data_IF_389835310690
#
_entry.id   IF_389835310690
#
_cell.length_a   1.000
_cell.length_b   1.000
_cell.length_c   1.000
_cell.angle_alpha   90.00
_cell.angle_beta   90.00
_cell.angle_gamma   90.00
#
_symmetry.space_group_name_H-M   'P 1'
#
loop_
_entity.id
_entity.type
_entity.pdbx_description
1 polymer ?
#
# COMPACT_ATOMS: atom_id res chain seq x y z
N UNK A 1 16.39 1.79 -1.47
CA UNK A 1 16.06 0.57 -1.56
C UNK A 1 17.35 -0.69 -2.17
N UNK A 2 17.59 -1.15 -1.30
CA UNK A 2 18.60 -2.21 -1.41
C UNK A 2 18.04 -3.29 -2.62
N UNK A 3 18.09 -3.57 -3.81
CA UNK A 3 17.31 -5.13 -4.23
C UNK A 3 18.23 -5.97 -4.46
N UNK A 4 17.93 -6.88 -3.30
CA UNK A 4 18.61 -8.16 -2.98
C UNK A 4 18.27 -9.15 -4.17
N UNK A 5 19.29 -8.90 -5.33
CA UNK A 5 19.28 -9.72 -6.56
C UNK A 5 20.44 -11.01 -5.85
N UNK A 6 19.83 -12.19 -5.79
CA UNK A 6 20.44 -13.35 -5.20
C UNK A 6 21.28 -13.68 -4.23
N UNK A 7 20.56 -14.81 -3.06
CA UNK A 7 21.65 -15.54 -2.36
C UNK A 7 22.88 -14.98 -1.42
N UNK A 8 22.20 -13.74 -1.21
CA UNK A 8 22.62 -13.17 -0.21
C UNK A 8 22.70 -12.84 1.03
N UNK A 9 23.22 -13.45 1.85
CA UNK A 9 22.95 -13.41 3.52
C UNK A 9 23.19 -11.92 3.85
N UNK A 10 21.74 -11.46 4.81
CA UNK A 10 21.80 -9.99 5.65
C UNK A 10 22.00 -10.68 6.94
N UNK A 11 22.74 -10.29 7.21
CA UNK A 11 23.58 -10.50 8.51
C UNK A 11 22.73 -9.50 9.56
N UNK A 12 22.27 -8.99 10.86
CA UNK A 12 21.62 -8.22 11.33
C UNK A 12 21.92 -8.55 12.91
N UNK A 13 22.92 -7.44 13.57
CA UNK A 13 23.56 -7.35 14.46
C UNK A 13 22.86 -6.50 15.56
N UNK A 14 22.65 -6.70 17.35
CA UNK A 14 22.51 -5.64 17.78
C UNK A 14 22.92 -6.07 18.89
N UNK A 15 23.33 -5.07 19.70
CA UNK A 15 23.90 -5.06 21.44
C UNK A 15 23.37 -5.17 22.45
N UNK A 16 23.05 -5.58 22.97
CA UNK A 16 22.46 -5.26 24.27
C UNK A 16 22.97 -4.56 25.31
N UNK A 17 24.46 -4.33 25.15
CA UNK A 17 25.96 -3.55 25.60
C UNK A 17 25.57 -2.02 25.13
N UNK A 18 25.60 -2.01 23.68
CA UNK A 18 25.22 -0.38 23.24
C UNK A 18 23.98 -1.02 22.39
N UNK A 19 22.63 -0.79 23.42
CA UNK A 19 21.44 -0.49 22.18
C UNK A 19 20.89 1.14 21.52
N UNK A 20 22.26 1.26 21.06
CA UNK A 20 21.95 2.70 19.81
C UNK A 20 22.08 2.61 18.72
N UNK A 21 22.91 1.32 18.48
CA UNK A 21 23.10 1.36 17.14
C UNK A 21 22.55 -0.30 16.43
N UNK A 22 22.10 -0.72 15.16
CA UNK A 22 21.75 -1.79 14.66
C UNK A 22 23.03 -1.98 13.61
N UNK A 23 23.48 -3.03 13.53
CA UNK A 23 24.36 -2.99 12.06
C UNK A 23 24.01 -4.29 11.40
N UNK A 24 24.30 -4.24 10.26
CA UNK A 24 23.50 -4.85 9.56
C UNK A 24 24.76 -4.88 8.25
N UNK A 25 24.95 -6.18 8.21
CA UNK A 25 25.95 -6.44 6.93
C UNK A 25 25.43 -7.26 5.80
N UNK A 26 25.91 -6.81 4.69
CA UNK A 26 25.54 -7.65 3.40
C UNK A 26 26.60 -7.53 2.20
N UNK A 27 26.73 -8.52 1.61
CA UNK A 27 27.94 -8.51 0.14
C UNK A 27 29.11 -7.46 0.21
N UNK A 28 29.56 -7.58 1.73
CA UNK A 28 30.87 -7.18 2.17
C UNK A 28 30.85 -5.76 2.36
N UNK A 29 29.63 -4.86 2.52
CA UNK A 29 28.95 -3.80 2.66
C UNK A 29 28.60 -3.73 4.34
N UNK A 30 28.81 -2.89 5.12
CA UNK A 30 28.61 -2.95 6.85
C UNK A 30 28.05 -1.63 6.83
N UNK A 31 26.45 -1.40 7.26
CA UNK A 31 25.89 -0.27 7.12
C UNK A 31 25.53 -0.20 9.11
N UNK A 32 25.83 0.61 9.99
CA UNK A 32 24.97 1.14 10.94
C UNK A 32 24.12 1.61 11.09
N UNK A 33 22.59 1.51 11.73
CA UNK A 33 21.55 2.36 11.71
C UNK A 33 21.66 3.13 13.46
N UNK A 34 21.82 3.88 13.20
CA UNK A 34 21.38 4.64 14.73
C UNK A 34 19.83 4.57 15.18
N UNK A 35 19.41 3.63 16.17
CA UNK A 35 17.98 3.33 16.79
C UNK A 35 17.70 4.73 17.46
N UNK A 36 16.59 5.21 17.32
CA UNK A 36 16.20 5.94 18.35
C UNK A 36 15.29 5.46 19.71
N UNK A 37 15.54 6.06 20.82
CA UNK A 37 14.65 6.00 21.71
C UNK A 37 13.71 5.94 21.71
N UNK A 38 12.68 4.85 22.03
CA UNK A 38 11.11 4.59 21.76
C UNK A 38 10.23 5.83 22.35
N UNK A 39 11.04 6.42 23.53
CA UNK A 39 10.65 8.11 23.81
C UNK A 39 10.62 9.17 22.99
N UNK A 40 11.51 9.02 21.85
CA UNK A 40 11.28 9.69 20.65
C UNK A 40 10.38 9.08 19.35
N UNK A 41 9.51 8.18 19.73
CA UNK A 41 8.69 7.86 18.58
C UNK A 41 7.50 8.14 18.99
N UNK A 42 6.87 9.20 18.03
CA UNK A 42 5.15 9.16 18.22
C UNK A 42 4.66 7.92 17.93
N UNK A 43 4.28 6.87 18.51
CA UNK A 43 3.62 6.30 18.47
C UNK A 43 1.77 7.05 17.85
N UNK A 44 1.58 6.90 16.67
CA UNK A 44 0.47 6.89 15.72
C UNK A 44 -0.52 5.80 16.15
N UNK A 45 -1.93 6.17 16.35
CA UNK A 45 -2.66 5.03 16.94
C UNK A 45 -3.12 4.72 15.54
N UNK A 46 -2.90 2.93 15.63
CA UNK A 46 -3.40 2.23 14.27
C UNK A 46 -4.92 2.62 13.79
N UNK A 47 -5.43 3.28 12.92
CA UNK A 47 -6.36 3.15 12.58
C UNK A 47 -7.50 2.10 12.42
N UNK A 48 -8.76 2.48 13.24
CA UNK A 48 -9.55 1.34 13.10
C UNK A 48 -10.79 1.49 12.11
N UNK A 49 -10.93 0.64 11.48
CA UNK A 49 -11.59 1.03 9.72
C UNK A 49 -13.00 0.41 10.18
N UNK A 50 -14.10 0.58 10.36
CA UNK A 50 -15.64 -0.12 10.24
C UNK A 50 -15.89 0.10 8.99
N UNK A 51 -15.05 -1.03 7.80
CA UNK A 51 -15.10 -1.45 6.97
C UNK A 51 -16.80 -1.24 6.20
N UNK A 52 -17.34 -0.36 5.46
CA UNK A 52 -18.64 -0.67 4.54
C UNK A 52 -18.34 -1.38 3.45
N UNK A 53 -17.20 -1.83 2.77
CA UNK A 53 -16.81 -2.23 1.75
C UNK A 53 -15.66 -3.10 1.86
N UNK A 54 -15.47 -4.39 1.40
CA UNK A 54 -14.09 -5.06 0.85
C UNK A 54 -13.81 -5.24 -0.08
N UNK A 55 -12.56 -5.77 -0.70
CA UNK A 55 -12.08 -6.22 -1.92
C UNK A 55 -10.78 -7.14 -1.75
N UNK A 56 -11.00 -8.09 -2.75
CA UNK A 56 -9.30 -8.83 -2.89
C UNK A 56 -9.47 -8.47 -4.39
N UNK A 57 -8.02 -7.98 -4.42
CA UNK A 57 -8.05 -7.38 -6.10
C UNK A 57 -6.41 -8.21 -5.92
N UNK A 58 -6.02 -8.80 -7.52
CA UNK A 58 -4.72 -9.38 -7.93
C UNK A 58 -3.92 -8.02 -8.43
N UNK A 59 -3.01 -7.80 -7.83
CA UNK A 59 -1.96 -6.65 -8.13
C UNK A 59 -1.67 -6.11 -9.15
N UNK A 60 -1.42 -7.31 -10.01
CA UNK A 60 -1.16 -6.96 -11.56
C UNK A 60 -1.81 -5.96 -12.30
N UNK A 61 -3.25 -6.24 -11.69
CA UNK A 61 -4.58 -5.16 -12.48
C UNK A 61 -4.18 -3.89 -12.07
N UNK A 62 -3.97 -3.65 -10.62
CA UNK A 62 -3.62 -2.04 -9.96
C UNK A 62 -2.35 -1.53 -10.71
N UNK A 63 -1.30 -2.57 -10.62
CA UNK A 63 0.23 -2.11 -11.18
C UNK A 63 0.12 -1.54 -12.95
N UNK A 64 -0.52 -2.37 -13.48
CA UNK A 64 -1.12 -1.88 -14.71
C UNK A 64 -1.60 -0.76 -14.79
N UNK A 65 -2.66 -0.21 -14.32
CA UNK A 65 -3.19 1.00 -14.27
C UNK A 65 -2.26 2.03 -13.69
N UNK A 66 -1.24 2.06 -12.68
CA UNK A 66 -0.59 2.97 -12.24
C UNK A 66 0.90 3.11 -13.02
N UNK A 67 1.02 1.86 -13.97
CA UNK A 67 1.85 2.15 -14.74
C UNK A 67 1.23 2.84 -15.86
N UNK A 68 0.38 3.03 -16.31
CA UNK A 68 -0.38 4.11 -17.30
C UNK A 68 -0.42 5.46 -16.97
N UNK A 69 -0.98 5.73 -15.77
CA UNK A 69 -1.19 7.36 -14.98
C UNK A 69 0.26 7.95 -14.92
N UNK A 70 1.41 7.20 -14.57
CA UNK A 70 2.51 7.48 -14.51
C UNK A 70 3.00 8.27 -13.54
N UNK A 71 3.11 9.86 -13.29
CA UNK A 71 3.22 10.79 -12.11
C UNK A 71 1.79 11.62 -12.03
N UNK A 72 0.77 11.12 -12.74
CA UNK A 72 -0.21 11.96 -12.08
C UNK A 72 -0.76 11.95 -10.90
N UNK A 73 -1.05 13.19 -10.02
CA UNK A 73 -0.75 13.33 -8.51
C UNK A 73 -2.06 12.87 -7.67
N UNK A 74 -3.20 12.35 -8.44
CA UNK A 74 -4.21 11.44 -7.41
C UNK A 74 -4.87 11.09 -9.02
N UNK A 75 -5.58 10.08 -7.79
CA UNK A 75 -6.13 9.36 -8.74
C UNK A 75 -7.92 8.74 -8.41
N UNK A 76 -8.90 8.24 -8.84
CA UNK A 76 -10.32 8.26 -8.20
C UNK A 76 -10.35 6.32 -8.07
N UNK A 77 -10.66 6.14 -7.12
CA UNK A 77 -11.45 4.54 -6.58
C UNK A 77 -12.69 5.04 -6.42
N UNK A 78 -13.37 4.50 -7.13
CA UNK A 78 -14.82 4.19 -7.30
C UNK A 78 -15.53 2.51 -7.01
N UNK A 79 -16.25 2.41 -5.77
CA UNK A 79 -16.41 1.25 -5.40
C UNK A 79 -18.03 1.53 -5.79
N UNK A 80 -18.28 0.27 -6.49
CA UNK A 80 -19.72 -0.10 -6.82
C UNK A 80 -20.24 -1.49 -6.33
N UNK A 81 -21.43 -1.48 -6.30
CA UNK A 81 -21.80 -2.98 -5.92
C UNK A 81 -21.15 -4.19 -6.77
N UNK A 82 -20.86 -4.46 -8.13
CA UNK A 82 -19.81 -5.12 -8.58
C UNK A 82 -19.03 -4.80 -9.33
N UNK A 83 -18.05 -4.18 -8.78
CA UNK A 83 -16.67 -3.68 -9.71
C UNK A 83 -16.13 -2.68 -8.94
N UNK A 84 -14.78 -1.99 -9.10
CA UNK A 84 -14.26 -1.67 -8.41
C UNK A 84 -13.51 -0.79 -9.82
N UNK A 85 -13.78 0.40 -10.11
CA UNK A 85 -12.78 1.25 -10.77
C UNK A 85 -12.06 2.42 -10.72
N UNK A 86 -10.70 2.60 -10.95
CA UNK A 86 -9.37 3.20 -10.62
C UNK A 86 -9.50 3.88 -12.19
N UNK A 87 -9.65 5.46 -11.94
CA UNK A 87 -10.00 6.28 -12.60
C UNK A 87 -9.00 7.59 -12.22
N UNK A 88 -8.25 8.08 -13.63
CA UNK A 88 -7.48 9.31 -13.57
C UNK A 88 -7.64 10.23 -14.79
N UNK A 89 -7.62 11.18 -14.04
CA UNK A 89 -7.16 12.46 -15.69
C UNK A 89 -5.59 12.99 -15.70
N UNK A 90 -5.16 12.56 -17.12
CA UNK A 90 -3.57 13.00 -17.13
C UNK A 90 -3.70 13.80 -18.17
N UNK A 91 -2.45 14.45 -18.41
CA UNK A 91 -2.32 15.27 -19.88
C UNK A 91 -2.59 14.49 -20.83
N UNK A 92 -2.68 13.73 -21.30
CA UNK A 92 -3.11 12.85 -22.48
C UNK A 92 -4.84 12.41 -22.31
N UNK A 93 -5.58 12.36 -21.24
CA UNK A 93 -6.79 12.26 -21.49
C UNK A 93 -6.89 11.64 -19.77
N UNK A 94 -8.21 11.10 -20.03
CA UNK A 94 -8.79 9.80 -18.57
C UNK A 94 -8.71 8.51 -18.79
N UNK A 95 -7.57 7.90 -17.90
CA UNK A 95 -7.53 6.72 -18.03
C UNK A 95 -8.04 6.02 -17.25
N UNK A 96 -8.76 4.77 -17.27
CA UNK A 96 -9.43 4.14 -16.61
C UNK A 96 -9.09 2.55 -16.50
N UNK A 97 -9.48 2.05 -15.45
CA UNK A 97 -9.80 0.53 -15.55
C UNK A 97 -11.08 -0.14 -14.54
N UNK A 98 -11.58 -0.71 -15.00
CA UNK A 98 -13.04 -1.15 -14.14
C UNK A 98 -12.26 -2.90 -13.91
N UNK A 99 -12.36 -3.45 -12.33
CA UNK A 99 -12.27 -4.89 -11.99
C UNK A 99 -13.43 -5.40 -11.79
N UNK A 100 -14.22 -6.26 -12.36
CA UNK A 100 -15.15 -6.76 -12.25
C UNK A 100 -15.36 -8.29 -11.87
N UNK A 101 -14.55 -8.54 -13.08
CA UNK A 101 -14.06 -9.90 -12.79
C UNK A 101 -12.69 -10.59 -11.95
N UNK A 102 -12.65 -12.00 -11.22
CA UNK A 102 -11.31 -12.47 -10.27
C UNK A 102 -11.63 -11.43 -9.01
N UNK A 103 -12.44 -10.76 -8.86
CA UNK A 103 -12.43 -10.10 -7.38
C UNK A 103 -13.63 -10.48 -6.57
N UNK A 104 -12.96 -10.23 -5.14
CA UNK A 104 -13.78 -11.10 -3.90
C UNK A 104 -14.34 -9.38 -3.25
N UNK A 105 -15.56 -8.95 -3.96
CA UNK A 105 -15.83 -7.70 -3.38
C UNK A 105 -17.37 -7.78 -2.69
N UNK A 106 -17.30 -7.14 -1.58
CA UNK A 106 -18.17 -6.85 -0.61
C UNK A 106 -18.85 -5.75 -0.57
N UNK A 107 -19.58 -5.10 -0.74
CA UNK A 107 -20.11 -3.83 -0.70
C UNK A 107 -21.81 -3.65 0.18
N UNK A 108 -21.67 -2.93 1.33
CA UNK A 108 -23.38 -2.83 1.86
C UNK A 108 -23.71 -2.37 0.71
N UNK A 109 -25.35 -2.37 0.98
CA UNK A 109 -26.12 -2.60 0.05
C UNK A 109 -26.53 -1.26 -0.07
N UNK A 110 -26.23 -0.61 -1.31
CA UNK A 110 -26.77 0.59 -1.58
C UNK A 110 -25.80 1.86 -0.99
N UNK A 111 -24.36 1.45 -1.03
CA UNK A 111 -23.76 2.24 -1.14
C UNK A 111 -22.41 2.14 -1.48
N UNK A 112 -22.13 3.33 -2.56
CA UNK A 112 -21.31 3.23 -3.39
C UNK A 112 -20.37 4.85 -3.46
N UNK A 113 -18.93 4.40 -3.31
CA UNK A 113 -18.21 5.41 -2.71
C UNK A 113 -16.96 5.49 -3.91
N UNK A 114 -16.41 7.02 -3.59
CA UNK A 114 -15.87 7.40 -4.37
C UNK A 114 -14.50 8.51 -4.08
N UNK A 115 -13.33 7.55 -4.04
CA UNK A 115 -12.32 7.87 -3.02
C UNK A 115 -11.14 8.16 -3.62
N UNK A 116 -10.55 9.54 -3.54
CA UNK A 116 -9.40 10.23 -3.51
C UNK A 116 -8.08 9.60 -2.95
N UNK A 117 -7.31 9.40 -3.77
CA UNK A 117 -6.18 8.85 -3.19
C UNK A 117 -4.66 9.58 -4.08
N UNK A 118 -4.00 10.19 -3.34
CA UNK A 118 -2.70 9.88 -3.88
C UNK A 118 -1.04 9.02 -4.72
N UNK A 119 -1.54 9.36 -5.56
CA UNK A 119 -0.40 7.94 -7.01
C UNK A 119 0.92 7.82 -5.95
N UNK A 120 1.39 8.93 -5.83
CA UNK A 120 2.77 8.47 -4.83
C UNK A 120 2.75 8.05 -3.60
N UNK A 121 1.73 7.82 -2.51
CA UNK A 121 1.60 7.75 -1.57
C UNK A 121 1.13 6.01 -1.21
N UNK A 122 0.05 5.72 -2.18
CA UNK A 122 -0.42 4.82 -2.85
C UNK A 122 0.96 3.92 -3.94
N UNK A 123 1.56 4.38 -4.57
CA UNK A 123 2.15 3.49 -5.29
C UNK A 123 3.80 2.89 -4.16
N UNK A 124 3.92 4.04 -3.25
CA UNK A 124 4.95 3.70 -2.40
C UNK A 124 4.33 2.94 -1.66
N UNK A 125 3.20 3.03 -0.89
CA UNK A 125 2.75 1.82 0.02
C UNK A 125 2.85 0.20 -0.71
N UNK A 126 2.82 0.45 -2.35
CA UNK A 126 3.01 -1.25 -2.37
C UNK A 126 4.12 -1.27 -3.30
N UNK A 127 5.15 -0.91 -3.28
CA UNK A 127 6.52 -0.75 -3.82
C UNK A 127 7.06 -2.38 -3.60
N UNK A 128 7.24 -2.19 -2.52
CA UNK A 128 7.67 -4.06 -2.00
C UNK A 128 6.96 -4.95 -2.88
N UNK A 129 5.53 -4.89 -3.28
CA UNK A 129 4.61 -6.37 -3.81
C UNK A 129 4.92 -7.04 -4.82
N UNK A 130 4.68 -7.87 -5.14
CA UNK A 130 4.92 -8.87 -5.64
C UNK A 130 3.77 -9.04 -6.80
N UNK A 131 3.52 -8.50 -8.81
CA UNK A 131 2.31 -8.45 -9.37
C UNK A 131 1.50 -9.87 -9.23
N UNK A 132 2.04 -11.20 -8.54
CA UNK A 132 1.13 -12.30 -8.44
C UNK A 132 0.24 -12.21 -7.41
N UNK A 133 0.64 -11.22 -6.29
CA UNK A 133 0.06 -10.79 -5.43
C UNK A 133 -1.43 -10.80 -5.33
N UNK A 134 -2.40 -11.32 -4.05
CA UNK A 134 -3.64 -10.34 -3.97
C UNK A 134 -3.89 -9.89 -3.01
N UNK A 135 -4.04 -8.80 -3.51
CA UNK A 135 -4.52 -7.51 -1.91
C UNK A 135 -5.48 -7.23 -1.85
N UNK A 136 -5.65 -7.46 -0.37
CA UNK A 136 -7.06 -7.22 0.35
C UNK A 136 -7.06 -5.80 0.95
N UNK A 137 -7.86 -5.40 0.34
CA UNK A 137 -8.93 -3.43 0.58
C UNK A 137 -9.59 -3.66 1.66
N UNK A 138 -10.10 -2.78 2.65
CA UNK A 138 -10.93 -2.63 3.81
C UNK A 138 -11.11 -0.94 3.16
N UNK A 139 -12.55 -0.50 3.60
CA UNK A 139 -12.93 1.01 3.39
C UNK A 139 -14.11 1.30 3.94
N UNK A 140 -14.15 2.53 4.39
CA UNK A 140 -15.56 2.86 4.85
C UNK A 140 -15.92 3.93 4.16
N UNK A 141 -15.86 5.22 3.95
CA UNK A 141 -15.93 6.32 3.25
C UNK A 141 -14.90 7.22 2.74
N UNK A 142 -14.80 7.93 2.02
CA UNK A 142 -13.99 9.09 1.35
C UNK A 142 -12.93 9.83 1.99
N UNK A 143 -13.71 10.06 3.75
CA UNK A 143 -12.45 10.85 4.46
C UNK A 143 -11.61 10.05 5.61
N UNK A 144 -11.98 8.35 5.56
CA UNK A 144 -11.31 7.45 6.09
C UNK A 144 -10.20 6.55 5.12
N UNK A 145 -8.72 6.57 6.08
CA UNK A 145 -7.82 5.37 5.33
C UNK A 145 -8.60 4.44 4.66
N UNK A 146 -7.89 4.29 3.80
CA UNK A 146 -7.88 2.61 3.17
C UNK A 146 -6.72 1.48 4.14
N UNK A 147 -7.36 0.67 4.37
CA UNK A 147 -6.54 -0.68 4.58
C UNK A 147 -6.28 -1.14 3.63
N UNK A 148 -4.93 -1.59 2.94
CA UNK A 148 -4.41 -2.55 2.23
C UNK A 148 -3.89 -3.84 3.26
N UNK A 149 -4.04 -4.92 2.84
CA UNK A 149 -3.18 -6.20 3.58
C UNK A 149 -2.83 -7.34 2.28
N UNK A 150 -1.77 -7.78 2.68
CA UNK A 150 -1.27 -8.72 1.48
C UNK A 150 -0.26 -10.20 2.30
N UNK A 151 -0.21 -10.92 1.96
CA UNK A 151 0.85 -11.85 2.17
C UNK A 151 2.05 -11.87 1.47
N UNK A 152 3.63 -11.86 1.88
CA UNK A 152 4.64 -11.76 1.10
C UNK A 152 5.63 -12.75 2.57
N UNK A 153 5.89 -13.72 1.80
CA UNK A 153 7.08 -14.74 2.72
C UNK A 153 6.76 -15.17 4.20
N UNK A 154 5.70 -15.75 3.94
CA UNK A 154 4.84 -15.71 5.28
C UNK A 154 4.27 -14.52 6.37
N UNK A 155 4.68 -13.60 6.06
CA UNK A 155 4.60 -12.51 6.73
C UNK A 155 3.14 -12.18 6.29
N UNK A 156 2.19 -11.41 7.13
CA UNK A 156 0.99 -10.35 6.94
C UNK A 156 1.56 -8.62 7.24
N UNK A 157 1.43 -7.97 6.03
CA UNK A 157 2.05 -6.88 5.43
C UNK A 157 0.89 -6.39 5.84
N UNK A 158 0.62 -4.92 6.19
CA UNK A 158 -0.53 -3.87 6.63
C UNK A 158 -0.52 -2.79 6.32
N UNK A 159 -0.78 -1.78 5.44
CA UNK A 159 -0.52 -0.76 5.57
C UNK A 159 -1.98 0.40 5.23
N UNK A 160 -1.89 1.21 6.02
CA UNK A 160 -2.87 2.49 5.35
C UNK A 160 -2.92 3.26 4.56
N UNK A 161 -3.57 3.80 3.70
CA UNK A 161 -3.09 4.88 2.81
C UNK A 161 -4.45 6.23 2.91
N UNK A 162 -3.60 7.16 3.09
CA UNK A 162 -4.92 8.11 3.41
C UNK A 162 -5.32 8.72 2.26
N UNK A 163 -6.88 8.72 2.32
CA UNK A 163 -7.30 9.92 1.27
C UNK A 163 -7.33 11.41 0.66
N UNK A 164 -7.66 11.90 0.10
CA UNK A 164 -7.44 13.24 -0.01
C UNK A 164 -9.10 13.87 -0.34
N UNK A 165 -9.31 15.24 0.38
CA UNK A 165 -9.98 15.92 0.12
C UNK A 165 -10.25 16.42 -1.39
N UNK A 166 -10.93 16.66 -1.99
CA UNK A 166 -11.39 17.26 -2.92
C UNK A 166 -11.41 18.80 -2.67
N UNK A 167 -10.36 19.76 -2.92
CA UNK A 167 -10.26 21.22 -2.48
C UNK A 167 -11.79 22.16 -3.17
#
# INVERSE_FOLDING_TARGET
>A
GMTVKDKHTLSIQYSLEDPTWLSMTSCGINRKLRLLKSSMMKRHKTPTIEGSWSAKIPFKQIKAFLTSIGKTEVFELNIQESAIQFRAETDEGIMETTIAEDIDLHVEKGKTETILLGTENFQSALSTTSPSTKLSFRGSDASTPIEIEWKMEGMLLKTWVATRTRK
#
